data_IF_112625178087
#
_entry.id   IF_112625178087
#
_cell.length_a   1.000
_cell.length_b   1.000
_cell.length_c   1.000
_cell.angle_alpha   90.00
_cell.angle_beta   90.00
_cell.angle_gamma   90.00
#
_symmetry.space_group_name_H-M   'P 1'
#
loop_
_entity.id
_entity.type
_entity.pdbx_description
1 polymer ?
#
# COMPACT_ATOMS: atom_id res chain seq x y z
N UNK A 1 -3.66 -27.74 1.65
CA UNK A 1 -3.52 -27.00 3.06
C UNK A 1 -4.16 -25.95 3.23
N UNK A 2 -5.19 -25.70 4.39
CA UNK A 2 -6.07 -24.43 4.76
C UNK A 2 -5.04 -23.80 5.51
N UNK A 3 -4.74 -22.50 5.37
CA UNK A 3 -4.49 -21.76 6.88
C UNK A 3 -5.37 -21.31 7.60
N UNK A 4 -5.27 -21.57 9.18
CA UNK A 4 -6.47 -21.18 9.48
C UNK A 4 -6.03 -20.63 11.14
N UNK A 5 -5.30 -20.49 11.18
CA UNK A 5 -4.80 -19.66 12.39
C UNK A 5 -5.08 -18.29 12.54
N UNK A 6 -6.14 -17.66 13.71
CA UNK A 6 -6.20 -16.64 14.77
C UNK A 6 -5.21 -15.73 14.29
N UNK A 7 -4.97 -15.10 12.88
CA UNK A 7 -3.80 -13.79 13.22
C UNK A 7 -4.16 -12.90 13.92
N UNK A 8 -5.17 -12.41 14.23
CA UNK A 8 -5.58 -10.92 15.19
C UNK A 8 -5.13 -11.94 16.81
N UNK A 9 -5.51 -13.10 17.23
CA UNK A 9 -4.99 -13.11 18.42
C UNK A 9 -3.63 -13.79 18.11
N UNK A 10 -2.86 -13.74 16.81
CA UNK A 10 -1.09 -14.15 16.95
C UNK A 10 -0.80 -12.42 17.46
N UNK A 11 -1.10 -12.00 16.47
CA UNK A 11 -0.25 -10.59 16.72
C UNK A 11 -0.47 -9.59 18.02
N UNK A 12 -1.66 -9.98 18.50
CA UNK A 12 -2.15 -9.03 19.93
C UNK A 12 -1.10 -9.58 20.77
N UNK A 13 -0.87 -10.96 20.90
CA UNK A 13 -0.24 -11.52 21.69
C UNK A 13 1.52 -11.29 21.48
N UNK A 14 2.13 -10.93 20.58
CA UNK A 14 3.01 -10.53 20.13
C UNK A 14 2.74 -9.17 20.62
N UNK A 15 2.19 -8.41 20.77
CA UNK A 15 1.51 -6.77 21.57
C UNK A 15 1.51 -6.08 20.84
N UNK A 16 1.64 -6.12 19.04
CA UNK A 16 0.68 -5.27 17.87
C UNK A 16 -0.33 -5.02 18.26
N UNK A 17 -0.66 -3.93 17.87
CA UNK A 17 -2.13 -3.10 17.06
C UNK A 17 -2.04 -4.04 15.91
N UNK A 18 -3.74 -4.98 16.26
CA UNK A 18 -4.28 -5.22 14.78
C UNK A 18 -6.00 -4.74 14.67
N UNK A 19 -5.58 -4.59 13.61
CA UNK A 19 -6.58 -3.53 12.33
C UNK A 19 -7.36 -3.88 11.50
N UNK A 20 -8.42 -4.72 11.13
CA UNK A 20 -9.06 -5.04 10.60
C UNK A 20 -10.22 -4.09 9.49
N UNK A 21 -9.05 -4.15 8.09
CA UNK A 21 -10.24 -3.46 7.18
C UNK A 21 -10.89 -4.71 6.66
N UNK A 22 -12.45 -5.04 6.14
CA UNK A 22 -13.18 -5.91 5.92
C UNK A 22 -13.07 -6.10 4.11
N UNK A 23 -13.19 -4.73 3.49
CA UNK A 23 -13.43 -4.69 2.34
C UNK A 23 -12.02 -3.91 1.85
N UNK A 24 -10.99 -4.58 0.62
CA UNK A 24 -10.14 -4.01 0.78
C UNK A 24 -10.34 -3.52 -0.71
N UNK A 25 -11.07 -3.14 -1.10
CA UNK A 25 -11.33 -2.23 -2.15
C UNK A 25 -12.43 -0.82 -2.00
N UNK A 26 -12.38 -0.47 -0.31
CA UNK A 26 -12.70 0.57 0.43
C UNK A 26 -11.04 1.59 0.29
N UNK A 27 -11.34 2.62 -0.26
CA UNK A 27 -9.60 3.19 -0.13
C UNK A 27 -9.93 4.38 1.26
N UNK A 28 -11.22 4.41 1.88
CA UNK A 28 -11.46 5.04 3.04
C UNK A 28 -11.10 4.28 4.01
N UNK A 29 -11.47 3.37 4.06
CA UNK A 29 -11.41 2.65 5.26
C UNK A 29 -10.19 2.03 5.54
N UNK A 30 -9.51 2.10 4.28
CA UNK A 30 -7.82 1.94 4.44
C UNK A 30 -7.27 2.69 5.00
N UNK A 31 -7.21 4.21 4.20
CA UNK A 31 -6.70 5.64 5.08
C UNK A 31 -7.00 5.58 6.26
N UNK A 32 -8.14 5.45 6.97
CA UNK A 32 -8.18 5.24 8.23
C UNK A 32 -7.67 4.72 8.89
N UNK A 33 -7.42 3.30 8.56
CA UNK A 33 -6.74 2.00 9.33
C UNK A 33 -4.93 2.51 9.42
N UNK A 34 -4.74 3.00 8.30
CA UNK A 34 -3.56 3.87 8.27
C UNK A 34 -3.41 5.04 9.06
N UNK A 35 -4.20 6.12 9.49
CA UNK A 35 -3.82 7.08 10.06
C UNK A 35 -4.10 6.64 11.69
N UNK A 36 -5.17 5.45 12.10
CA UNK A 36 -5.01 4.94 13.53
C UNK A 36 -3.93 4.40 13.65
N UNK A 37 -3.32 3.21 12.91
CA UNK A 37 -1.81 2.89 12.76
C UNK A 37 -0.76 3.60 12.93
N UNK A 38 -0.46 5.07 12.69
CA UNK A 38 -0.04 6.04 13.12
C UNK A 38 0.07 6.53 14.15
N UNK A 39 -1.09 6.85 14.94
CA UNK A 39 -1.57 7.29 16.22
C UNK A 39 -1.06 6.57 17.16
N UNK A 40 -0.88 5.43 17.22
CA UNK A 40 -0.60 4.25 17.84
C UNK A 40 1.52 4.27 18.08
N UNK A 41 1.55 5.19 19.11
CA UNK A 41 3.15 5.15 19.61
C UNK A 41 4.18 4.13 19.94
N UNK A 42 2.93 3.26 20.66
CA UNK A 42 3.97 2.37 21.57
C UNK A 42 3.96 0.81 21.36
N UNK A 43 2.92 0.41 19.91
CA UNK A 43 3.72 -0.54 19.65
C UNK A 43 3.22 -0.55 18.25
N UNK A 44 4.01 -1.99 17.02
CA UNK A 44 3.80 -2.26 15.88
C UNK A 44 2.23 -2.27 15.19
N UNK A 45 1.95 -2.10 14.09
CA UNK A 45 0.50 -2.91 13.65
C UNK A 45 0.67 -3.63 12.92
N UNK A 46 0.08 -4.08 12.71
CA UNK A 46 -0.53 -5.51 11.60
C UNK A 46 -2.17 -4.81 11.37
N UNK A 47 -2.49 -4.17 9.84
CA UNK A 47 -3.48 -4.16 9.40
C UNK A 47 -4.02 -5.32 8.31
N UNK A 48 -4.78 -5.91 8.37
CA UNK A 48 -5.41 -7.10 8.08
C UNK A 48 -6.46 -6.75 7.02
N UNK A 49 -6.16 -6.36 5.67
CA UNK A 49 -6.93 -6.16 4.56
C UNK A 49 -7.04 -7.25 3.90
N UNK A 50 -8.99 -7.31 3.81
CA UNK A 50 -9.90 -8.83 3.40
C UNK A 50 -9.97 -8.45 1.83
N UNK A 51 -8.72 -9.05 0.87
CA UNK A 51 -9.45 -8.88 -0.66
C UNK A 51 -9.89 -9.97 -1.24
N UNK A 52 -10.25 -9.88 -2.54
CA UNK A 52 -10.21 -11.00 -3.76
C UNK A 52 -9.01 -11.19 -4.51
N UNK A 53 -8.35 -12.27 -4.07
CA UNK A 53 -7.32 -12.66 -5.00
C UNK A 53 -7.84 -12.51 -6.74
N UNK A 54 -6.76 -11.96 -7.54
CA UNK A 54 -7.33 -11.26 -8.92
C UNK A 54 -8.82 -11.49 -9.25
N UNK A 55 -9.11 -10.57 -8.19
CA UNK A 55 -10.04 -9.46 -8.37
C UNK A 55 -10.75 -8.98 -9.73
N UNK A 56 -11.94 -9.00 -10.62
CA UNK A 56 -11.83 -9.01 -11.23
C UNK A 56 -11.97 -10.05 -13.03
N UNK A 57 -11.02 -11.14 -12.49
CA UNK A 57 -11.12 -11.94 -13.38
C UNK A 57 -12.31 -13.21 -13.11
N UNK A 58 -12.58 -13.77 -14.14
CA UNK A 58 -13.56 -14.96 -14.28
C UNK A 58 -13.12 -15.72 -13.27
N UNK A 59 -12.08 -16.00 -12.84
CA UNK A 59 -11.63 -16.85 -11.78
C UNK A 59 -11.39 -16.89 -10.53
N UNK A 60 -11.33 -15.14 -10.00
CA UNK A 60 -11.36 -14.65 -8.34
C UNK A 60 -11.49 -15.35 -7.71
N UNK A 61 -10.71 -15.51 -6.80
CA UNK A 61 -10.75 -15.95 -5.39
C UNK A 61 -10.40 -17.20 -5.33
N UNK A 62 -9.76 -17.94 -6.20
CA UNK A 62 -9.43 -18.76 -6.83
C UNK A 62 -7.34 -19.09 -6.39
N UNK A 63 -7.13 -20.26 -6.24
CA UNK A 63 -5.56 -20.58 -6.26
C UNK A 63 -5.11 -20.17 -7.89
N UNK A 64 -5.86 -20.12 -9.06
CA UNK A 64 -5.70 -20.49 -10.30
C UNK A 64 -5.32 -19.38 -11.03
N UNK A 65 -5.53 -18.10 -10.42
CA UNK A 65 -5.06 -17.00 -10.46
C UNK A 65 -3.65 -16.30 -9.84
N UNK A 66 -3.01 -17.06 -8.99
CA UNK A 66 -1.76 -17.22 -8.14
C UNK A 66 -0.36 -16.84 -8.83
N UNK A 67 -0.67 -17.68 -9.62
CA UNK A 67 1.42 -18.14 -10.13
C UNK A 67 0.84 -18.16 -12.07
N UNK A 68 -0.13 -18.50 -12.63
CA UNK A 68 -0.26 -18.17 -13.85
C UNK A 68 -1.18 -17.03 -14.63
N UNK A 69 -0.23 -16.64 -15.97
CA UNK A 69 -1.21 -15.98 -16.73
C UNK A 69 -2.48 -15.92 -16.92
N UNK A 70 -3.17 -14.72 -17.05
CA UNK A 70 -4.95 -15.42 -16.84
C UNK A 70 -5.05 -15.39 -18.94
N UNK A 71 -4.26 -15.85 -19.83
CA UNK A 71 -4.24 -15.71 -21.49
C UNK A 71 -5.43 -14.60 -21.79
N UNK A 72 -5.26 -14.45 -23.03
CA UNK A 72 -5.96 -13.08 -23.79
C UNK A 72 -7.15 -12.93 -23.33
N UNK A 73 -7.65 -14.16 -23.37
CA UNK A 73 -9.59 -14.18 -22.96
C UNK A 73 -9.53 -13.18 -21.28
N UNK A 74 -8.80 -13.97 -20.51
CA UNK A 74 -9.17 -13.36 -19.14
C UNK A 74 -8.76 -12.45 -18.72
N UNK A 75 -7.48 -11.65 -19.48
CA UNK A 75 -7.70 -10.20 -19.87
C UNK A 75 -8.66 -9.71 -20.02
N UNK A 76 -8.82 -10.07 -21.00
CA UNK A 76 -10.46 -8.88 -22.08
C UNK A 76 -11.48 -9.53 -20.82
N UNK A 77 -11.91 -10.45 -20.53
CA UNK A 77 -12.53 -10.39 -19.45
C UNK A 77 -12.49 -9.20 -18.67
N UNK A 78 -11.67 -9.57 -18.08
CA UNK A 78 -11.32 -8.65 -16.56
C UNK A 78 -11.22 -7.09 -16.64
N UNK A 79 -10.61 -6.69 -18.01
CA UNK A 79 -11.06 -5.69 -18.65
C UNK A 79 -12.18 -4.77 -18.54
N UNK A 80 -13.23 -6.34 -18.87
CA UNK A 80 -14.43 -5.62 -19.11
C UNK A 80 -15.05 -5.13 -17.98
N UNK A 81 -15.19 -6.39 -16.98
CA UNK A 81 -15.14 -6.23 -15.52
C UNK A 81 -15.00 -4.96 -14.61
N UNK A 82 -14.02 -4.34 -15.05
CA UNK A 82 -13.38 -3.39 -14.62
C UNK A 82 -13.85 -1.98 -14.93
N UNK A 83 -14.35 -1.84 -16.22
CA UNK A 83 -15.15 -0.88 -17.01
C UNK A 83 -13.20 -0.34 -17.89
N UNK A 84 -12.11 -0.93 -17.79
CA UNK A 84 -11.01 -0.60 -18.42
C UNK A 84 -10.65 -0.48 -19.79
N UNK A 85 -11.47 0.49 -20.31
CA UNK A 85 -11.32 0.63 -21.69
C UNK A 85 -10.16 0.53 -22.80
N UNK A 86 -8.84 0.43 -22.12
CA UNK A 86 -7.75 1.55 -22.69
C UNK A 86 -6.56 0.29 -23.19
N UNK A 87 -6.17 0.48 -24.40
CA UNK A 87 -5.35 -0.32 -24.97
C UNK A 87 -3.88 -1.29 -23.74
N UNK A 88 -3.55 -2.27 -23.97
CA UNK A 88 -2.02 -2.79 -23.66
C UNK A 88 -1.53 -2.04 -23.21
N UNK A 89 -0.71 -1.28 -22.08
CA UNK A 89 0.21 -0.48 -21.62
C UNK A 89 0.20 1.05 -21.56
N UNK A 90 -1.33 1.49 -22.15
CA UNK A 90 -1.64 2.78 -21.95
C UNK A 90 -1.88 3.06 -20.46
N UNK A 91 -1.31 4.36 -19.84
CA UNK A 91 -1.26 4.75 -18.90
C UNK A 91 -2.49 5.87 -19.02
N UNK A 92 -3.40 6.32 -18.47
CA UNK A 92 -4.03 7.54 -18.53
C UNK A 92 -3.47 8.63 -18.22
N UNK A 93 -3.63 9.78 -18.76
CA UNK A 93 -3.23 10.68 -19.29
C UNK A 93 -3.64 11.25 -17.32
N UNK A 94 -4.97 11.55 -16.82
CA UNK A 94 -5.41 11.89 -15.62
C UNK A 94 -4.53 11.14 -14.09
N UNK A 95 -4.26 9.89 -14.21
CA UNK A 95 -3.83 8.59 -13.79
C UNK A 95 -2.36 9.51 -13.87
N UNK A 96 -1.47 9.17 -14.69
CA UNK A 96 -0.22 9.86 -14.46
C UNK A 96 0.20 11.27 -13.69
N UNK A 97 -0.96 12.28 -14.43
CA UNK A 97 -1.12 13.53 -13.53
C UNK A 97 -1.61 13.60 -11.96
N UNK A 98 -2.41 12.54 -11.74
CA UNK A 98 -2.39 12.41 -10.26
C UNK A 98 -1.41 11.61 -9.25
N UNK A 99 -0.49 10.95 -10.08
CA UNK A 99 0.75 10.13 -9.31
C UNK A 99 1.56 11.72 -8.96
N UNK A 100 1.79 12.85 -10.25
CA UNK A 100 2.93 13.61 -10.37
C UNK A 100 2.53 14.32 -9.23
N UNK A 101 1.15 15.03 -8.99
CA UNK A 101 0.55 15.69 -8.04
C UNK A 101 0.81 15.55 -6.95
N UNK A 102 -0.06 14.09 -6.84
CA UNK A 102 -0.26 13.09 -5.31
C UNK A 102 1.16 13.03 -4.80
N UNK A 103 2.16 12.46 -5.18
CA UNK A 103 3.22 11.51 -4.83
C UNK A 103 4.72 12.50 -5.12
N UNK A 104 5.06 12.75 -6.68
CA UNK A 104 6.23 13.73 -6.95
C UNK A 104 6.18 14.72 -6.53
N UNK A 105 5.66 15.64 -6.43
CA UNK A 105 5.49 17.11 -5.74
C UNK A 105 5.65 16.83 -4.26
N UNK A 106 5.05 16.23 -4.05
CA UNK A 106 5.02 16.10 -2.01
C UNK A 106 6.27 15.33 -1.92
N UNK A 107 6.60 14.52 -2.56
CA UNK A 107 8.01 13.82 -1.99
C UNK A 107 9.46 14.93 -2.05
N UNK A 108 9.34 15.07 -3.24
CA UNK A 108 10.63 16.37 -3.70
C UNK A 108 10.17 17.69 -2.76
N UNK A 109 9.44 17.91 -1.95
CA UNK A 109 9.00 18.98 -1.07
C UNK A 109 9.44 18.49 0.38
N UNK A 110 9.19 17.71 0.76
CA UNK A 110 9.41 16.86 1.81
C UNK A 110 11.13 16.36 2.37
N UNK A 111 11.48 16.11 0.50
CA UNK A 111 13.60 15.62 0.75
C UNK A 111 13.85 17.13 0.75
N UNK A 112 13.15 17.80 -0.03
CA UNK A 112 14.04 19.24 0.34
C UNK A 112 13.81 20.34 1.84
N UNK A 113 13.11 20.17 2.65
CA UNK A 113 12.51 20.36 3.76
C UNK A 113 13.66 19.51 4.82
N UNK A 114 13.96 17.87 4.22
CA UNK A 114 15.11 17.41 5.01
C UNK A 114 16.35 17.52 4.85
N UNK A 115 16.48 18.00 3.45
CA UNK A 115 17.97 18.55 2.94
C UNK A 115 18.53 19.39 3.78
N UNK A 116 17.50 20.92 3.82
CA UNK A 116 17.54 22.10 4.83
C UNK A 116 17.77 21.75 5.83
N UNK A 117 16.95 21.11 7.07
CA UNK A 117 17.33 20.33 8.07
C UNK A 117 18.20 19.71 8.80
N UNK A 118 18.97 18.81 7.60
CA UNK A 118 19.80 18.09 7.84
C UNK A 118 21.27 19.03 7.73
N UNK A 119 21.20 20.22 6.55
CA UNK A 119 22.18 21.12 6.61
C UNK A 119 22.94 21.65 8.11
N UNK A 120 21.22 22.41 8.31
CA UNK A 120 21.66 22.81 9.53
C UNK A 120 21.92 22.22 10.97
N UNK A 121 21.46 21.24 10.99
CA UNK A 121 21.79 19.97 12.01
C UNK A 121 23.35 19.88 11.86
N UNK A 122 24.05 19.43 10.83
CA UNK A 122 25.11 19.54 10.25
C UNK A 122 26.36 20.41 10.58
N UNK A 123 25.84 21.83 10.64
CA UNK A 123 26.31 22.93 10.98
C UNK A 123 26.21 23.30 12.56
N UNK A 124 24.88 22.73 12.95
CA UNK A 124 25.08 22.92 14.67
C UNK A 124 26.08 22.04 16.01
N UNK A 125 26.47 20.77 14.75
CA UNK A 125 27.17 20.19 15.12
C UNK A 125 28.67 20.17 15.55
N UNK A 126 29.27 20.90 16.98
CA UNK A 126 30.47 21.19 16.92
C UNK A 126 31.66 19.75 16.78
N UNK A 127 32.43 20.32 16.36
CA UNK A 127 33.32 18.42 15.31
C UNK A 127 33.23 18.10 17.05
N UNK A 128 32.92 16.60 16.68
CA UNK A 128 33.32 15.95 17.88
C UNK A 128 34.83 15.88 17.92
N UNK A 129 35.49 16.77 18.33
CA UNK A 129 36.91 16.64 19.16
C UNK A 129 36.83 15.64 20.08
N UNK A 130 37.88 14.79 19.82
CA UNK A 130 38.48 13.60 20.94
C UNK A 130 38.41 12.28 20.55
N UNK A 131 39.64 11.94 19.70
CA UNK A 131 41.01 12.05 20.10
C UNK A 131 41.66 12.12 19.28
#
# INVERSE_FOLDING_TARGET
>A
MAFTEDIKGKFEAYGWQHILVKDGNDSEAIAVALDEAKAENEKPTIIEVKTIIGFGAEKQGTSAVHGAPLGQEGINYTKKALGYAYPAFIVPEEVARRFEVRIKFRCEAAENAWNTKFAEYEKSLPRVGGA
#
